data_IF_420971355308
#
_entry.id   IF_420971355308
#
_cell.length_a   1.000
_cell.length_b   1.000
_cell.length_c   1.000
_cell.angle_alpha   90.00
_cell.angle_beta   90.00
_cell.angle_gamma   90.00
#
_symmetry.space_group_name_H-M   'P 1'
#
loop_
_entity.id
_entity.type
_entity.pdbx_description
1 polymer ?
#
# COMPACT_ATOMS: atom_id res chain seq x y z
N UNK A 1 -14.22 11.41 3.33
CA UNK A 1 -15.05 10.86 3.83
C UNK A 1 -13.95 9.36 5.29
N UNK A 2 -13.66 10.00 6.26
CA UNK A 2 -12.73 9.01 7.06
C UNK A 2 -13.00 7.99 7.67
N UNK A 3 -11.79 6.96 6.98
CA UNK A 3 -12.76 5.43 6.89
C UNK A 3 -11.60 5.09 7.74
N UNK A 4 -12.33 4.63 9.28
CA UNK A 4 -12.55 4.55 10.54
C UNK A 4 -12.95 2.52 10.17
N UNK A 5 -11.62 1.93 10.05
CA UNK A 5 -11.54 0.13 9.76
C UNK A 5 -10.51 -0.21 11.28
N UNK A 6 -11.86 -0.67 11.78
CA UNK A 6 -11.17 -1.47 12.98
C UNK A 6 -9.76 -2.26 13.19
N UNK A 7 -8.70 -1.93 14.03
CA UNK A 7 -7.70 -2.00 14.65
C UNK A 7 -7.08 -2.64 12.95
N UNK A 8 -6.23 -1.66 12.25
CA UNK A 8 -5.11 -2.17 11.01
C UNK A 8 -3.97 -1.66 11.83
N UNK A 9 -3.80 -2.99 12.92
CA UNK A 9 -2.26 -2.97 13.38
C UNK A 9 -1.22 -2.48 12.50
N UNK A 10 -0.86 -2.64 11.73
CA UNK A 10 0.37 -2.61 10.81
C UNK A 10 0.02 -0.75 10.41
N UNK A 11 -0.95 -0.79 9.71
CA UNK A 11 -1.40 1.02 9.37
C UNK A 11 -1.50 1.78 10.61
N UNK A 12 -2.04 1.34 11.42
CA UNK A 12 -1.65 2.50 12.98
C UNK A 12 0.08 2.20 13.36
N UNK A 13 0.45 1.09 13.37
CA UNK A 13 2.23 1.31 13.58
C UNK A 13 2.80 2.56 12.63
N UNK A 14 2.88 1.90 11.02
CA UNK A 14 3.31 2.67 10.30
C UNK A 14 3.12 4.39 10.60
N UNK A 15 1.64 4.47 10.56
CA UNK A 15 1.61 5.76 10.91
C UNK A 15 2.21 6.30 12.19
N UNK A 16 2.22 5.47 13.14
CA UNK A 16 2.80 6.33 14.41
C UNK A 16 4.54 6.60 14.16
N UNK A 17 4.66 5.28 13.64
CA UNK A 17 6.63 5.75 13.26
C UNK A 17 6.78 6.04 11.67
N UNK A 18 5.98 7.11 11.27
CA UNK A 18 5.99 7.77 10.00
C UNK A 18 7.64 7.58 9.11
N UNK A 19 8.36 8.70 10.13
CA UNK A 19 9.79 8.76 10.53
C UNK A 19 10.70 7.31 10.07
N UNK A 20 10.46 6.39 10.34
CA UNK A 20 11.19 4.91 9.57
C UNK A 20 11.05 5.19 8.43
N UNK A 21 9.94 5.52 7.13
CA UNK A 21 9.16 5.59 6.09
C UNK A 21 9.76 6.54 5.38
N UNK A 22 9.76 7.60 5.39
CA UNK A 22 9.88 9.01 5.15
C UNK A 22 11.31 8.66 3.97
N UNK A 23 10.95 9.04 3.23
CA UNK A 23 12.49 8.66 2.11
C UNK A 23 12.60 6.90 1.52
N UNK A 24 11.67 6.18 2.15
CA UNK A 24 12.05 4.91 1.83
C UNK A 24 11.37 4.28 1.02
N UNK A 25 12.23 3.15 -0.02
CA UNK A 25 11.26 2.39 -0.70
C UNK A 25 10.45 1.34 0.27
N UNK A 26 9.45 0.73 0.04
CA UNK A 26 8.53 -0.24 0.69
C UNK A 26 8.27 -1.09 -0.38
N UNK A 27 8.24 -2.37 -0.22
CA UNK A 27 7.73 -3.63 -0.59
C UNK A 27 6.95 -3.80 0.61
N UNK A 28 5.35 -4.38 -0.31
CA UNK A 28 4.31 -4.88 0.45
C UNK A 28 4.03 -6.66 -0.12
N UNK A 29 4.26 -7.36 0.81
CA UNK A 29 3.99 -9.11 0.25
C UNK A 29 2.47 -9.07 0.65
N UNK A 30 1.64 -9.50 -0.29
CA UNK A 30 0.24 -9.88 -0.23
C UNK A 30 -0.27 -8.50 0.52
N UNK A 31 -0.99 -7.71 -0.57
CA UNK A 31 -1.46 -6.36 -0.30
C UNK A 31 -2.67 -6.78 -0.30
N UNK A 32 -3.24 -7.81 -1.11
CA UNK A 32 -4.48 -8.14 -1.29
C UNK A 32 -4.98 -6.63 -2.24
N UNK A 33 -6.49 -6.57 -2.17
CA UNK A 33 -7.14 -5.69 -3.46
C UNK A 33 -7.17 -4.39 -2.18
N UNK A 34 -6.69 -4.07 -1.02
CA UNK A 34 -6.90 -3.14 0.48
C UNK A 34 -5.37 -2.15 0.14
N UNK A 35 -4.20 -3.35 0.28
CA UNK A 35 -2.82 -2.26 0.18
C UNK A 35 -2.46 -1.50 1.29
N UNK A 36 -3.28 -1.07 2.56
CA UNK A 36 -3.53 -0.55 3.90
C UNK A 36 -2.12 -0.19 4.03
N UNK A 37 -1.60 -1.02 4.37
CA UNK A 37 0.15 -1.15 5.11
C UNK A 37 1.28 -0.09 4.04
N UNK A 38 0.72 -0.25 2.56
CA UNK A 38 2.03 0.17 1.41
C UNK A 38 0.92 1.52 1.27
N UNK A 39 -0.16 1.80 1.59
CA UNK A 39 -1.11 3.32 1.06
C UNK A 39 -0.38 3.90 2.45
N UNK A 40 -0.61 4.09 4.02
CA UNK A 40 -0.15 4.56 4.73
C UNK A 40 1.16 4.49 4.71
N UNK A 41 2.04 3.86 4.47
CA UNK A 41 3.59 4.28 4.11
C UNK A 41 3.42 4.95 2.99
N UNK A 42 2.93 5.43 1.76
CA UNK A 42 3.15 6.37 1.03
C UNK A 42 2.63 7.79 1.31
N UNK A 43 1.65 7.79 2.56
CA UNK A 43 1.28 8.88 2.89
C UNK A 43 2.14 9.24 4.10
N UNK A 44 2.85 8.61 4.68
CA UNK A 44 3.56 8.96 5.80
C UNK A 44 5.22 9.67 4.89
N UNK A 45 5.15 9.57 3.58
CA UNK A 45 6.40 9.71 3.10
C UNK A 45 7.14 9.15 1.93
N UNK A 46 6.80 7.61 2.58
CA UNK A 46 7.74 6.68 1.03
C UNK A 46 8.14 7.00 -0.23
N UNK A 47 8.97 7.05 -0.52
CA UNK A 47 9.44 7.72 -2.25
C UNK A 47 8.61 6.99 -3.12
N UNK A 48 8.76 5.32 -2.82
CA UNK A 48 8.41 4.60 -3.60
C UNK A 48 7.46 3.18 -2.72
N UNK A 49 6.21 2.81 -3.04
CA UNK A 49 5.93 1.86 -2.69
C UNK A 49 5.39 0.53 -3.56
N UNK A 50 6.12 -0.49 -3.82
CA UNK A 50 5.88 -1.57 -4.74
C UNK A 50 4.78 -3.04 -3.62
N UNK A 51 3.46 -2.79 -4.38
CA UNK A 51 2.54 -3.60 -4.06
C UNK A 51 2.51 -4.91 -5.00
N UNK A 52 2.33 -5.69 -3.29
CA UNK A 52 2.84 -7.13 -4.98
C UNK A 52 1.43 -8.26 -3.92
N UNK A 53 0.96 -8.94 -4.88
CA UNK A 53 -0.07 -10.12 -4.03
C UNK A 53 0.45 -11.59 -5.50
N UNK A 54 -0.47 -12.29 -5.09
CA UNK A 54 -1.00 -13.50 -5.70
C UNK A 54 -0.75 -13.61 -7.18
N UNK A 55 -0.72 -14.00 -8.47
CA UNK A 55 -0.83 -13.78 -9.93
C UNK A 55 -2.28 -14.16 -10.20
N UNK A 56 -2.86 -14.98 -9.30
CA UNK A 56 -4.47 -15.62 -9.36
C UNK A 56 -5.40 -14.11 -9.36
N UNK A 57 -4.75 -13.12 -8.51
CA UNK A 57 -5.70 -12.23 -8.23
C UNK A 57 -5.61 -11.23 -8.96
N UNK A 58 -5.80 -11.17 -10.32
CA UNK A 58 -5.81 -10.14 -11.00
C UNK A 58 -7.18 -8.61 -10.73
N UNK A 59 -8.42 -9.06 -9.94
CA UNK A 59 -9.24 -8.67 -9.82
C UNK A 59 -8.80 -7.30 -8.45
N UNK A 60 -8.17 -8.15 -7.37
CA UNK A 60 -7.28 -7.25 -6.66
C UNK A 60 -6.33 -6.11 -6.91
N UNK A 61 -5.22 -6.32 -8.08
CA UNK A 61 -4.55 -5.44 -8.45
C UNK A 61 -5.33 -4.21 -9.21
N UNK A 62 -6.54 -4.65 -9.46
CA UNK A 62 -7.25 -3.24 -10.32
C UNK A 62 -8.32 -2.69 -9.53
N UNK A 63 -8.51 -3.32 -8.36
CA UNK A 63 -8.71 -2.47 -6.74
C UNK A 63 -7.99 -1.29 -6.21
N UNK A 64 -6.64 -2.32 -6.15
CA UNK A 64 -5.96 -1.79 -5.00
C UNK A 64 -5.02 -0.52 -5.93
N UNK A 65 -4.94 -0.81 -7.74
CA UNK A 65 -5.02 0.50 -8.56
C UNK A 65 -6.13 1.76 -7.40
N UNK A 66 -7.49 1.37 -7.68
CA UNK A 66 -8.05 2.34 -8.22
C UNK A 66 -8.03 3.04 -6.46
N UNK A 67 -7.67 2.09 -5.17
CA UNK A 67 -7.59 2.26 -3.96
C UNK A 67 -6.55 3.25 -3.87
N UNK A 68 -4.92 3.24 -4.55
CA UNK A 68 -4.07 3.99 -4.91
C UNK A 68 -4.85 5.77 -5.13
N UNK A 69 -5.59 5.73 -6.93
CA UNK A 69 -5.70 6.77 -7.03
C UNK A 69 -6.54 7.66 -5.97
N UNK A 70 -7.76 6.80 -5.78
CA UNK A 70 -8.95 7.28 -5.02
C UNK A 70 -8.27 8.25 -3.52
N UNK A 71 -7.05 7.61 -2.99
CA UNK A 71 -6.17 8.29 -1.82
C UNK A 71 -5.33 9.10 -2.34
N UNK A 72 -5.41 9.85 -3.69
CA UNK A 72 -4.33 10.81 -4.26
C UNK A 72 -2.91 10.21 -4.02
N UNK A 73 -2.39 9.32 -4.13
CA UNK A 73 -1.20 8.68 -4.57
C UNK A 73 -0.49 9.43 -6.02
N UNK A 74 0.54 9.58 -5.96
CA UNK A 74 1.21 10.16 -7.38
C UNK A 74 1.63 8.63 -7.88
N UNK A 75 1.24 8.92 -9.41
CA UNK A 75 1.37 7.71 -10.28
C UNK A 75 2.73 6.95 -10.02
N UNK A 76 4.16 8.22 -10.06
CA UNK A 76 4.75 7.53 -10.03
C UNK A 76 5.96 7.20 -8.42
N UNK A 77 4.79 7.15 -7.33
CA UNK A 77 5.26 6.85 -6.11
C UNK A 77 4.65 5.28 -5.94
N UNK A 78 3.93 4.72 -6.74
CA UNK A 78 3.88 3.39 -6.33
C UNK A 78 4.00 2.51 -7.39
N UNK A 79 4.23 1.15 -7.51
CA UNK A 79 3.84 0.18 -8.63
C UNK A 79 3.09 -1.21 -7.98
N UNK A 80 2.37 -1.43 -8.74
CA UNK A 80 1.69 -2.95 -9.09
C UNK A 80 2.44 -3.78 -9.64
N UNK A 81 2.91 -5.03 -8.72
CA UNK A 81 3.35 -6.10 -9.41
C UNK A 81 3.36 -7.42 -9.14
N UNK A 82 2.91 -8.46 -9.74
CA UNK A 82 2.42 -10.05 -9.41
C UNK A 82 3.94 -10.42 -8.72
N UNK A 83 3.61 -11.16 -7.67
CA UNK A 83 4.58 -11.95 -6.89
C UNK A 83 4.43 -13.71 -6.75
N UNK A 84 5.32 -14.34 -7.30
CA UNK A 84 5.59 -15.84 -7.40
C UNK A 84 5.68 -16.49 -6.49
N UNK A 85 6.12 -15.83 -5.13
CA UNK A 85 6.43 -16.60 -4.15
C UNK A 85 5.49 -16.10 -2.69
N UNK A 86 3.90 -15.64 -3.20
CA UNK A 86 3.19 -15.53 -2.20
C UNK A 86 1.61 -16.79 -3.18
#
# INVERSE_FOLDING_TARGET
>A
MLIQYKTNDTGDYISAHHYLFEGCMVLELGAGCTGIPGLVAAKCGAELVIFTDHPENEEAFKILEQNCIGNDLDKNSFLIRVSYVL
#
